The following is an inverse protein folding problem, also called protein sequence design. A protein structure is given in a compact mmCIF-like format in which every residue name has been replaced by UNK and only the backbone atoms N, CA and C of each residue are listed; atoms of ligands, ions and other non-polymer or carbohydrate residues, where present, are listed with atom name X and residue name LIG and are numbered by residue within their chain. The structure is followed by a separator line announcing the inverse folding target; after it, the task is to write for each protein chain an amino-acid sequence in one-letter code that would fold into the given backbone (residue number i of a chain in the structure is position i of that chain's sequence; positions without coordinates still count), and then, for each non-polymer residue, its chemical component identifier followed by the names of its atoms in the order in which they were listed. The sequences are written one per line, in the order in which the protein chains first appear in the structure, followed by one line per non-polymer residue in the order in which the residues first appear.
data_IF_239700890953
#
_entry.id   IF_239700890953
#
_cell.length_a   1.000
_cell.length_b   1.000
_cell.length_c   1.000
_cell.angle_alpha   90.00
_cell.angle_beta   90.00
_cell.angle_gamma   90.00
#
_symmetry.space_group_name_H-M   'P 1'
#
loop_
_entity.id
_entity.type
_entity.pdbx_description
1 polymer ?
#
# COMPACT_ATOMS: atom_id res chain seq x y z
N UNK A 1 13.00 -19.09 2.14
CA UNK A 1 14.57 -18.01 1.56
C UNK A 1 14.72 -17.19 3.06
N UNK A 2 15.96 -17.47 4.00
CA UNK A 2 16.34 -15.92 4.78
C UNK A 2 16.27 -14.74 3.96
N UNK A 3 15.89 -13.73 4.58
CA UNK A 3 16.36 -12.83 3.99
C UNK A 3 17.75 -12.42 3.90
N UNK A 4 18.53 -11.82 2.82
CA UNK A 4 19.76 -11.78 2.47
C UNK A 4 20.32 -10.83 3.54
N UNK A 5 21.51 -10.69 3.55
CA UNK A 5 21.69 -9.28 4.74
C UNK A 5 21.48 -8.13 4.05
N UNK A 6 21.52 -7.70 3.03
CA UNK A 6 20.91 -6.59 2.22
C UNK A 6 19.92 -6.28 2.60
N UNK A 7 18.59 -7.26 2.04
CA UNK A 7 17.11 -7.13 2.37
C UNK A 7 16.88 -6.72 4.24
N UNK A 8 17.29 -7.72 5.36
CA UNK A 8 17.31 -6.98 6.15
C UNK A 8 18.03 -5.32 6.62
N UNK A 9 19.12 -5.26 5.87
CA UNK A 9 19.38 -3.57 6.17
C UNK A 9 18.37 -2.70 5.31
N UNK A 10 17.49 -2.93 4.69
CA UNK A 10 17.14 -2.27 3.63
C UNK A 10 15.66 -1.95 4.29
N UNK A 11 14.98 -2.95 5.06
CA UNK A 11 13.53 -3.22 5.70
C UNK A 11 14.33 -2.36 7.12
N UNK A 12 15.17 -3.05 7.61
CA UNK A 12 15.59 -1.45 9.14
C UNK A 12 15.78 -0.22 8.93
N UNK A 13 16.81 0.29 7.35
CA UNK A 13 16.74 1.51 7.40
C UNK A 13 15.42 2.17 7.20
N UNK A 14 14.31 1.70 6.57
CA UNK A 14 12.92 2.22 6.27
C UNK A 14 12.67 2.05 7.55
N UNK A 15 12.36 1.10 8.30
CA UNK A 15 11.92 1.44 9.65
C UNK A 15 12.15 2.19 10.25
N UNK A 16 14.08 2.76 10.52
CA UNK A 16 13.81 3.73 11.56
C UNK A 16 13.98 4.81 10.86
N UNK A 17 13.87 4.95 9.47
CA UNK A 17 13.20 6.29 8.91
C UNK A 17 12.11 6.43 8.89
N UNK A 18 10.98 5.73 9.06
CA UNK A 18 9.44 5.88 9.67
C UNK A 18 9.59 6.40 10.55
N UNK A 19 10.26 5.86 11.27
CA UNK A 19 9.78 5.94 12.93
C UNK A 19 10.78 7.28 13.56
N UNK A 20 11.89 7.10 13.32
CA UNK A 20 12.58 8.25 13.65
C UNK A 20 12.33 9.72 12.66
N UNK A 21 11.85 9.59 11.60
CA UNK A 21 12.90 10.51 10.40
C UNK A 21 13.89 10.72 10.01
N UNK A 22 14.59 11.02 8.69
CA UNK A 22 15.59 11.41 8.12
C UNK A 22 16.30 11.62 8.43
N UNK A 23 16.56 12.84 9.30
CA UNK A 23 17.49 13.78 10.12
C UNK A 23 17.73 12.68 11.41
N UNK A 24 16.87 12.40 11.98
CA UNK A 24 17.29 11.82 13.47
C UNK A 24 18.12 10.68 13.44
N UNK A 25 17.71 9.86 12.08
CA UNK A 25 18.28 8.58 11.67
C UNK A 25 19.68 8.32 11.02
N UNK A 26 20.47 7.71 12.11
CA UNK A 26 22.01 7.71 11.90
C UNK A 26 22.42 6.15 11.06
N UNK A 27 23.65 6.35 10.36
CA UNK A 27 24.01 5.07 9.37
C UNK A 27 24.44 4.02 10.30
N UNK A 28 24.72 4.83 11.81
CA UNK A 28 25.07 3.45 12.91
C UNK A 28 24.35 2.93 13.39
N UNK A 29 22.82 3.91 13.13
CA UNK A 29 21.38 3.12 14.06
C UNK A 29 20.89 2.11 13.58
N UNK A 30 21.67 1.98 11.85
CA UNK A 30 20.67 1.80 11.07
C UNK A 30 21.74 -0.09 10.97
N UNK A 31 22.91 0.31 10.94
CA UNK A 31 24.15 -1.04 11.01
C UNK A 31 23.49 -2.11 12.43
N UNK A 32 23.40 -0.93 13.94
CA UNK A 32 23.22 -1.83 14.79
C UNK A 32 21.53 -2.71 14.90
N UNK A 33 20.96 -1.99 14.13
CA UNK A 33 19.30 -2.72 13.78
C UNK A 33 19.63 -3.83 12.86
N UNK A 34 20.50 -3.87 11.93
CA UNK A 34 20.88 -4.88 10.93
C UNK A 34 21.54 -6.17 11.54
N UNK A 35 21.82 -5.83 12.84
CA UNK A 35 23.06 -6.40 13.35
C UNK A 35 24.53 -7.04 13.02
N UNK A 36 24.70 -5.50 12.18
CA UNK A 36 26.13 -5.53 12.08
C UNK A 36 26.76 -3.90 12.95
N UNK A 37 27.82 -4.50 12.95
CA UNK A 37 29.01 -3.79 13.36
C UNK A 37 29.18 -2.19 13.46
N UNK A 38 28.66 -1.09 14.55
CA UNK A 38 28.45 0.14 14.23
C UNK A 38 29.79 0.67 13.69
N UNK A 39 29.90 1.24 12.83
CA UNK A 39 31.28 2.24 12.08
C UNK A 39 31.98 1.47 11.38
N UNK A 40 31.53 0.15 10.55
CA UNK A 40 32.28 -0.83 10.07
C UNK A 40 32.45 -0.76 8.81
N UNK A 41 31.83 0.10 8.74
CA UNK A 41 31.92 1.32 7.17
C UNK A 41 31.63 0.06 6.04
N UNK A 42 31.04 -0.69 6.61
CA UNK A 42 30.26 -2.33 5.37
C UNK A 42 29.03 -1.69 4.40
N UNK A 43 28.37 -0.87 5.23
CA UNK A 43 27.26 0.74 4.30
C UNK A 43 27.83 0.87 3.67
N UNK A 44 28.76 2.10 3.48
CA UNK A 44 29.47 3.13 2.59
C UNK A 44 30.51 2.06 1.48
N UNK A 45 30.32 0.48 1.44
CA UNK A 45 30.63 -0.11 0.35
C UNK A 45 29.34 -0.09 -0.73
N UNK A 46 28.07 -0.31 -0.14
CA UNK A 46 27.29 -0.43 -1.24
C UNK A 46 26.76 0.98 -1.34
N UNK A 47 26.68 2.02 -0.18
CA UNK A 47 26.06 2.96 -0.59
C UNK A 47 27.00 4.48 -0.05
N UNK A 48 26.86 5.27 -1.11
CA UNK A 48 27.58 6.44 -1.12
C UNK A 48 26.69 7.28 -0.32
N UNK A 49 25.68 7.34 0.09
CA UNK A 49 24.73 8.45 1.13
C UNK A 49 23.96 7.56 1.82
N UNK A 50 23.69 8.30 2.95
CA UNK A 50 22.08 7.98 3.80
C UNK A 50 20.71 7.96 3.14
N UNK A 51 21.12 9.57 1.96
CA UNK A 51 19.99 9.14 0.87
C UNK A 51 20.10 8.42 0.04
N UNK A 52 20.85 8.36 -0.58
CA UNK A 52 21.24 6.71 -1.76
C UNK A 52 20.68 5.24 -0.80
N UNK A 53 20.84 5.42 0.22
CA UNK A 53 20.36 4.13 1.20
C UNK A 53 18.66 4.03 1.16
N UNK A 54 18.48 5.27 1.84
CA UNK A 54 16.61 5.91 1.94
C UNK A 54 16.21 5.43 0.43
N UNK A 55 16.68 5.69 -0.39
CA UNK A 55 16.51 5.63 -2.19
C UNK A 55 15.97 3.64 -2.57
N UNK A 56 17.26 3.05 -2.18
CA UNK A 56 17.41 1.92 -1.92
C UNK A 56 16.25 1.14 -1.09
N UNK A 57 16.44 1.76 -0.03
CA UNK A 57 15.00 1.01 0.64
C UNK A 57 13.59 1.04 0.28
N UNK A 58 13.44 2.33 0.00
CA UNK A 58 12.01 2.67 -0.66
C UNK A 58 12.25 1.89 -1.94
N UNK A 59 12.77 1.73 -2.80
CA UNK A 59 13.00 0.97 -4.13
C UNK A 59 12.83 -0.70 -3.65
N UNK A 60 13.47 -1.10 -3.00
CA UNK A 60 13.20 -2.30 -2.68
C UNK A 60 12.01 -2.63 -1.89
N UNK A 61 11.72 -1.62 -1.27
CA UNK A 61 10.15 -2.56 -0.26
C UNK A 61 8.95 -2.02 -1.96
N UNK A 62 9.13 -1.33 -2.55
CA UNK A 62 7.90 -1.29 -3.54
C UNK A 62 8.38 -2.66 -4.71
N UNK A 63 9.86 -3.06 -4.92
CA UNK A 63 9.94 -4.19 -5.69
C UNK A 63 9.28 -5.30 -4.87
N UNK A 64 8.88 -5.19 -3.58
CA UNK A 64 8.68 -6.19 -2.95
C UNK A 64 6.64 -6.60 -3.01
N UNK A 65 6.55 -5.29 -2.84
CA UNK A 65 5.22 -5.07 -3.00
C UNK A 65 4.48 -5.35 -4.85
N UNK A 66 5.38 -5.55 -5.80
CA UNK A 66 5.08 -5.21 -7.01
C UNK A 66 5.14 -7.13 -7.19
N UNK A 67 6.22 -7.69 -6.23
CA UNK A 67 6.58 -9.24 -6.82
C UNK A 67 5.28 -9.86 -5.74
N UNK A 68 4.71 -9.18 -4.75
CA UNK A 68 3.58 -10.25 -3.81
C UNK A 68 2.25 -9.39 -4.48
N UNK A 69 2.11 -9.06 -5.66
CA UNK A 69 0.94 -9.02 -6.55
C UNK A 69 1.45 -9.43 -7.50
N UNK A 70 2.06 -10.47 -8.32
CA UNK A 70 2.29 -10.94 -9.40
C UNK A 70 1.90 -12.29 -9.37
N UNK A 71 2.21 -12.98 -7.61
CA UNK A 71 1.70 -13.81 -7.03
C UNK A 71 0.39 -14.20 -6.53
N UNK A 72 -0.52 -12.94 -6.80
CA UNK A 72 -1.73 -13.36 -6.40
C UNK A 72 -2.91 -13.43 -7.35
N UNK A 73 -3.15 -14.70 -7.84
CA UNK A 73 -4.18 -15.16 -8.96
C UNK A 73 -5.73 -15.39 -7.83
N UNK A 74 -6.51 -14.37 -7.91
CA UNK A 74 -7.81 -14.67 -7.10
C UNK A 74 -8.39 -15.61 -7.58
N UNK A 75 -8.52 -16.75 -7.25
CA UNK A 75 -9.80 -17.91 -8.16
C UNK A 75 -10.71 -17.39 -8.06
N UNK A 76 -11.90 -17.75 -8.74
CA UNK A 76 -13.37 -17.21 -9.19
C UNK A 76 -13.85 -16.97 -7.45
N UNK A 77 -14.85 -15.62 -7.13
CA UNK A 77 -15.13 -15.51 -6.15
C UNK A 77 -16.49 -16.04 -6.17
N UNK A 78 -17.05 -16.60 -5.12
CA UNK A 78 -18.68 -17.39 -5.22
C UNK A 78 -19.46 -16.53 -5.07
N UNK A 79 -19.05 -15.50 -4.97
CA UNK A 79 -20.32 -14.38 -5.04
C UNK A 79 -19.97 -12.58 -4.97
N UNK A 80 -20.24 -11.45 -5.43
CA UNK A 80 -19.65 -9.58 -5.39
C UNK A 80 -19.42 -9.41 -4.13
N UNK A 81 -20.03 -10.04 -3.33
CA UNK A 81 -19.97 -9.48 -2.31
C UNK A 81 -18.22 -9.73 -1.53
N UNK A 82 -18.12 -11.29 -1.49
CA UNK A 82 -17.32 -11.97 -1.12
C UNK A 82 -16.06 -11.85 -1.79
N UNK A 83 -16.33 -11.09 -3.26
CA UNK A 83 -15.07 -10.18 -4.18
C UNK A 83 -14.50 -8.93 -3.53
N UNK A 84 -15.88 -8.15 -3.48
CA UNK A 84 -15.81 -6.85 -2.65
C UNK A 84 -14.71 -6.68 -1.00
N UNK A 85 -15.45 -7.78 -0.26
CA UNK A 85 -14.91 -8.24 0.75
C UNK A 85 -13.34 -8.34 0.54
N UNK A 86 -13.01 -9.11 -0.04
CA UNK A 86 -11.71 -10.05 -0.25
C UNK A 86 -10.39 -8.89 -0.79
N UNK A 87 -11.50 -8.09 -2.04
CA UNK A 87 -10.81 -6.83 -2.16
C UNK A 87 -10.33 -5.69 -1.35
N UNK A 88 -10.88 -5.47 -0.48
CA UNK A 88 -11.02 -4.39 0.57
C UNK A 88 -9.88 -5.01 1.58
N UNK A 89 -10.14 -6.11 1.92
CA UNK A 89 -9.51 -6.90 3.05
C UNK A 89 -7.89 -6.81 2.39
N UNK A 90 -7.68 -6.97 1.15
CA UNK A 90 -6.33 -7.16 0.27
C UNK A 90 -5.81 -5.63 0.42
N UNK A 91 -6.34 -4.98 -0.09
CA UNK A 91 -6.36 -3.58 -0.46
C UNK A 91 -5.79 -3.10 1.08
N UNK A 92 -6.04 -3.10 2.03
CA UNK A 92 -6.07 -2.92 3.64
C UNK A 92 -4.91 -3.68 4.30
N UNK A 93 -5.00 -4.88 3.83
CA UNK A 93 -3.40 -5.29 4.46
C UNK A 93 -2.13 -5.02 4.00
N UNK A 94 -2.36 -4.31 2.66
CA UNK A 94 -1.49 -4.26 1.51
C UNK A 94 -0.85 -3.17 2.06
N UNK A 95 -1.89 -2.00 2.34
CA UNK A 95 -1.90 -0.64 2.83
C UNK A 95 -1.13 -0.09 4.39
N UNK A 96 -2.00 -1.43 5.07
CA UNK A 96 -1.02 -1.59 6.90
C UNK A 96 0.64 -2.22 6.80
N UNK A 97 0.49 -3.56 6.12
CA UNK A 97 1.93 -3.81 5.61
C UNK A 97 2.98 -2.79 5.33
N UNK A 98 2.58 -1.39 4.21
CA UNK A 98 3.48 -0.89 3.59
C UNK A 98 3.27 0.94 4.81
N UNK A 99 2.98 0.75 5.98
CA UNK A 99 2.66 1.77 7.05
C UNK A 99 4.33 2.52 7.13
N UNK A 100 5.05 1.79 6.92
CA UNK A 100 6.62 2.65 6.95
C UNK A 100 7.21 3.23 5.96
N UNK A 101 6.81 2.27 4.52
CA UNK A 101 7.08 3.65 3.17
C UNK A 101 5.72 4.85 3.10
N UNK A 102 4.70 4.62 3.89
CA UNK A 102 3.65 5.47 3.98
C UNK A 102 4.09 6.68 4.79
N UNK A 103 4.54 6.09 5.79
CA UNK A 103 5.06 7.61 7.05
C UNK A 103 6.64 8.24 6.13
N UNK A 104 7.29 7.43 5.91
CA UNK A 104 8.64 8.18 5.11
C UNK A 104 8.41 8.92 3.65
N UNK A 105 7.20 8.52 3.10
CA UNK A 105 7.01 9.66 1.80
C UNK A 105 6.23 11.07 2.49
N UNK A 106 5.33 11.04 3.68
CA UNK A 106 4.90 11.85 4.14
C UNK A 106 5.55 12.84 4.97
N UNK A 107 6.74 12.18 5.47
CA UNK A 107 7.47 13.34 6.55
C UNK A 107 8.52 13.65 5.46
N UNK A 108 9.13 13.03 4.41
CA UNK A 108 10.34 13.54 3.71
C UNK A 108 10.02 13.43 2.07
N UNK A 109 9.06 14.11 1.89
CA UNK A 109 8.65 14.31 -0.24
C UNK A 109 9.76 15.07 -0.61
N UNK A 110 10.82 15.53 -0.06
CA UNK A 110 12.02 16.18 -0.62
C UNK A 110 12.96 14.95 -0.57
N UNK A 111 13.05 14.43 -0.17
CA UNK A 111 14.02 13.50 0.16
C UNK A 111 14.03 12.15 -0.51
N UNK A 112 12.90 12.19 -1.40
CA UNK A 112 12.59 10.69 -2.05
C UNK A 112 13.10 11.42 -4.12
N UNK A 113 12.98 12.61 -4.07
CA UNK A 113 13.27 13.05 -5.59
C UNK A 113 12.50 12.18 -6.38
N UNK A 114 12.89 11.87 -7.75
CA UNK A 114 12.45 10.75 -8.29
C UNK A 114 11.93 9.40 -8.07
N UNK A 115 12.08 9.06 -7.04
CA UNK A 115 11.05 7.81 -6.22
C UNK A 115 9.56 8.30 -5.63
N UNK A 116 9.14 9.52 -5.90
CA UNK A 116 7.77 9.84 -5.64
C UNK A 116 6.53 9.60 -6.39
N UNK A 117 6.96 9.69 -7.45
CA UNK A 117 6.02 9.24 -8.49
C UNK A 117 5.91 7.67 -8.67
N UNK A 118 7.30 7.02 -8.86
CA UNK A 118 7.73 5.47 -8.91
C UNK A 118 6.60 4.96 -7.77
N UNK A 119 6.85 5.46 -6.74
CA UNK A 119 6.25 5.18 -5.26
C UNK A 119 5.03 5.48 -5.65
N UNK A 120 4.06 6.87 -5.97
CA UNK A 120 3.12 7.02 -5.85
C UNK A 120 2.06 5.84 -7.36
N UNK A 121 2.68 5.75 -8.82
CA UNK A 121 2.31 4.71 -9.17
C UNK A 121 1.99 3.65 -8.81
N UNK A 122 3.27 2.99 -7.93
CA UNK A 122 2.94 1.42 -7.43
C UNK A 122 2.14 1.19 -6.13
N UNK A 123 1.71 2.96 -4.95
CA UNK A 123 0.71 2.21 -3.70
C UNK A 123 -0.50 2.78 -4.37
N UNK A 124 -0.37 3.40 -5.12
CA UNK A 124 -1.98 4.41 -5.42
C UNK A 124 -2.03 3.99 -6.74
N UNK A 125 -2.26 3.73 -7.79
CA UNK A 125 -2.43 4.19 -9.53
C UNK A 125 -2.57 2.18 -9.72
N UNK A 126 -1.67 1.76 -9.08
CA UNK A 126 -1.70 0.00 -9.54
C UNK A 126 -3.31 -0.44 -8.62
N UNK A 127 -3.61 0.00 -7.14
CA UNK A 127 -4.51 -0.63 -6.84
C UNK A 127 -5.93 0.46 -7.59
N UNK A 128 -5.68 1.18 -7.66
CA UNK A 128 -7.13 2.01 -8.29
C UNK A 128 -7.45 1.32 -9.76
N UNK A 129 -6.58 1.54 -10.51
CA UNK A 129 -6.37 0.69 -12.26
C UNK A 129 -6.87 -0.76 -12.01
N UNK A 130 -6.32 -1.64 -11.08
CA UNK A 130 -6.66 -2.96 -10.81
C UNK A 130 -8.64 -3.11 -10.64
N UNK A 131 -8.77 -2.03 -9.38
CA UNK A 131 -10.50 -2.38 -9.21
C UNK A 131 -11.37 -1.33 -9.97
N UNK A 132 -10.58 -0.40 -10.97
CA UNK A 132 -11.21 0.17 -11.78
C UNK A 132 -11.07 -0.63 -13.17
N UNK A 133 -10.91 -1.32 -13.26
CA UNK A 133 -10.94 -2.31 -14.25
C UNK A 133 -11.65 -3.72 -13.97
N UNK A 134 -11.61 -4.20 -12.88
CA UNK A 134 -12.70 -5.18 -12.32
C UNK A 134 -14.31 -4.71 -12.30
N UNK A 135 -14.58 -3.44 -11.91
CA UNK A 135 -15.98 -2.25 -12.24
C UNK A 135 -15.70 -2.73 -13.92
N UNK A 136 -15.27 -1.84 -14.25
CA UNK A 136 -15.22 -2.16 -16.34
C UNK A 136 -15.97 -3.73 -16.56
N UNK A 137 -15.00 -4.48 -16.18
CA UNK A 137 -15.25 -5.73 -16.73
C UNK A 137 -16.69 -6.04 -16.08
N UNK A 138 -17.29 -6.04 -15.03
CA UNK A 138 -18.46 -6.32 -14.48
C UNK A 138 -19.62 -5.43 -15.52
N UNK A 139 -19.51 -3.99 -16.27
CA UNK A 139 -19.96 -3.40 -17.11
C UNK A 139 -20.00 -4.11 -18.41
N UNK A 140 -18.94 -4.66 -18.65
CA UNK A 140 -18.87 -5.39 -20.33
C UNK A 140 -19.59 -6.36 -20.25
N UNK A 141 -19.46 -7.18 -18.93
CA UNK A 141 -20.71 -8.06 -19.32
C UNK A 141 -22.12 -8.01 -18.74
N UNK A 142 -22.50 -6.61 -19.06
CA UNK A 142 -24.21 -6.44 -18.63
C UNK A 142 -24.76 -6.92 -17.43
N UNK A 143 -23.65 -7.02 -16.43
CA UNK A 143 -23.73 -7.39 -15.19
C UNK A 143 -24.13 -5.81 -14.52
N UNK A 144 -23.56 -4.38 -14.96
CA UNK A 144 -23.93 -3.63 -14.40
C UNK A 144 -23.92 -2.57 -15.23
N UNK A 145 -24.05 -0.95 -14.72
CA UNK A 145 -24.03 -0.01 -15.47
C UNK A 145 -23.46 1.10 -14.99
N UNK A 146 -22.24 0.75 -14.04
CA UNK A 146 -21.87 2.20 -13.38
C UNK A 146 -21.29 3.11 -14.47
N UNK A 147 -21.78 4.44 -13.93
CA UNK A 147 -21.49 5.54 -15.12
C UNK A 147 -20.15 5.62 -15.25
N UNK A 148 -18.93 5.80 -14.12
CA UNK A 148 -17.70 6.06 -14.49
C UNK A 148 -16.99 4.84 -12.96
N UNK A 149 -16.51 3.41 -13.66
CA UNK A 149 -15.70 2.84 -12.84
C UNK A 149 -14.29 3.41 -12.48
N UNK A 150 -13.55 3.58 -13.00
CA UNK A 150 -12.40 4.41 -12.70
C UNK A 150 -12.58 5.56 -11.47
N UNK A 151 -13.86 6.45 -11.49
CA UNK A 151 -13.95 7.81 -10.32
C UNK A 151 -14.62 6.50 -9.23
N UNK A 152 -15.49 5.71 -9.95
CA UNK A 152 -15.99 5.04 -7.99
C UNK A 152 -15.07 4.03 -7.88
N UNK A 153 -13.91 3.21 -8.17
CA UNK A 153 -12.88 2.69 -8.02
C UNK A 153 -11.77 3.83 -6.89
N UNK A 154 -11.34 5.24 -7.27
CA UNK A 154 -11.08 6.21 -6.89
C UNK A 154 -11.16 6.81 -5.61
N UNK A 155 -12.68 6.64 -5.50
CA UNK A 155 -13.68 7.01 -4.09
C UNK A 155 -13.47 6.19 -3.34
N UNK A 156 -13.67 4.60 -3.90
CA UNK A 156 -13.72 3.61 -2.75
C UNK A 156 -11.98 3.40 -2.22
N UNK A 157 -10.81 3.43 -2.85
CA UNK A 157 -9.79 2.68 -2.70
C UNK A 157 -9.57 4.28 -1.78
N UNK A 158 -9.66 5.29 -2.20
CA UNK A 158 -9.48 6.85 -1.25
C UNK A 158 -10.22 6.43 0.18
N UNK A 159 -10.84 5.92 0.22
CA UNK A 159 -11.75 6.21 1.79
C UNK A 159 -10.05 4.96 2.52
N UNK A 160 -10.01 3.85 1.61
CA UNK A 160 -9.52 2.86 2.69
C UNK A 160 -7.78 3.18 2.92
N UNK A 161 -7.50 4.16 1.64
CA UNK A 161 -6.10 4.86 1.91
C UNK A 161 -6.04 6.20 3.07
N UNK A 162 -7.57 6.77 2.75
CA UNK A 162 -7.28 8.07 3.69
C UNK A 162 -7.16 7.02 5.36
N UNK A 163 -7.84 6.13 5.39
CA UNK A 163 -7.84 5.33 7.10
C UNK A 163 -6.40 5.01 7.38
N UNK A 164 -6.16 3.79 6.64
CA UNK A 164 -4.88 3.39 6.87
C UNK A 164 -3.60 4.66 7.06
N UNK A 165 -3.45 5.76 6.23
CA UNK A 165 -2.68 6.91 6.33
C UNK A 165 -2.93 7.54 7.91
N UNK A 166 -4.21 7.70 8.00
CA UNK A 166 -4.52 8.15 9.75
C UNK A 166 -3.80 7.39 10.69
N UNK A 167 -4.53 6.12 10.53
CA UNK A 167 -3.48 4.80 11.59
C UNK A 167 -2.51 4.87 11.47
N UNK A 168 -1.50 4.90 10.67
CA UNK A 168 -0.45 4.80 9.99
C UNK A 168 0.34 6.54 10.87
N UNK A 169 -0.48 7.38 11.02
CA UNK A 169 0.44 8.67 11.75
C UNK A 169 -0.10 8.89 12.68
N UNK A 170 -1.41 8.18 13.33
CA UNK A 170 -1.46 9.08 14.41
C UNK A 170 -2.17 7.56 15.42
N UNK A 171 -2.04 6.48 15.79
CA UNK A 171 -2.29 5.26 15.48
C UNK A 171 -4.45 5.05 15.69
N UNK A 172 -4.83 5.96 14.66
CA UNK A 172 -6.60 6.41 15.32
C UNK A 172 -7.21 5.81 13.74
N UNK A 173 -8.24 5.85 13.45
CA UNK A 173 -9.08 5.19 12.29
C UNK A 173 -10.25 6.33 12.23
N UNK A 174 -10.64 7.23 11.14
CA UNK A 174 -11.98 7.71 11.13
C UNK A 174 -12.82 7.63 11.90
N UNK A 175 -13.21 8.25 12.88
CA UNK A 175 -14.00 8.46 13.90
C UNK A 175 -13.56 7.70 14.79
N UNK A 176 -12.65 7.57 14.89
CA UNK A 176 -12.02 6.48 15.99
C UNK A 176 -12.58 5.42 16.18
N UNK A 177 -13.33 4.21 15.33
CA UNK A 177 -14.23 3.29 15.27
C UNK A 177 -13.01 2.27 15.27
N UNK A 178 -13.69 1.04 15.69
CA UNK A 178 -12.80 -0.39 15.36
C UNK A 178 -12.30 -0.28 14.13
N UNK A 179 -11.19 -1.04 13.70
CA UNK A 179 -11.23 -1.39 12.36
C UNK A 179 -11.91 -2.68 11.48
N UNK A 180 -12.87 -3.45 11.86
CA UNK A 180 -13.53 -4.37 11.68
C UNK A 180 -14.80 -3.73 11.35
N UNK A 181 -15.29 -2.86 12.13
CA UNK A 181 -16.46 -1.96 12.04
C UNK A 181 -15.77 -1.25 10.63
N UNK A 182 -14.85 -0.10 10.55
CA UNK A 182 -14.78 0.60 9.45
C UNK A 182 -14.34 -0.01 7.95
N UNK A 183 -14.09 -1.71 8.14
CA UNK A 183 -14.04 -2.30 7.02
C UNK A 183 -15.53 -2.51 6.41
N UNK A 184 -16.07 -3.49 7.73
CA UNK A 184 -17.44 -3.69 7.31
C UNK A 184 -18.23 -2.21 6.37
N UNK A 185 -18.30 -1.46 7.00
CA UNK A 185 -18.96 -0.15 6.38
C UNK A 185 -18.83 0.14 5.26
N UNK A 186 -17.39 0.10 4.54
CA UNK A 186 -16.69 0.27 3.64
C UNK A 186 -17.57 -0.96 2.62
N UNK A 187 -17.17 -2.14 2.90
CA UNK A 187 -18.27 -3.53 2.07
C UNK A 187 -19.38 -3.27 1.99
N UNK A 188 -20.36 -2.69 2.67
CA UNK A 188 -21.33 -2.08 2.61
C UNK A 188 -21.68 -1.03 1.69
N UNK A 189 -20.93 -0.29 1.91
CA UNK A 189 -20.85 1.20 0.88
C UNK A 189 -20.76 0.87 -0.60
N UNK A 190 -19.50 -0.14 -0.52
CA UNK A 190 -19.28 -0.79 -1.98
C UNK A 190 -20.48 -0.93 -2.83
N UNK A 191 -20.84 -2.13 -2.11
CA UNK A 191 -21.90 -2.87 -2.75
C UNK A 191 -22.76 -2.26 -2.91
N UNK A 192 -23.42 -1.24 -1.68
CA UNK A 192 -24.94 -0.39 -2.49
C UNK A 192 -24.74 0.47 -3.49
N UNK A 193 -23.33 0.72 -4.22
CA UNK A 193 -23.10 1.07 -5.39
C UNK A 193 -23.36 0.28 -6.15
N UNK A 194 -22.46 -1.13 -6.16
CA UNK A 194 -23.09 -2.13 -6.94
C UNK A 194 -24.36 -2.55 -7.51
N UNK A 195 -24.92 -2.77 -6.12
CA UNK A 195 -26.62 -2.83 -6.34
C UNK A 195 -27.16 -1.71 -7.67
N UNK A 196 -27.15 -0.36 -6.61
CA UNK A 196 -27.66 0.83 -7.35
C UNK A 196 -27.80 0.53 -9.06
N UNK A 197 -26.13 0.26 -9.58
CA UNK A 197 -25.91 -0.04 -11.34
C UNK A 197 -26.01 -1.09 -11.31
N UNK A 198 -27.10 -1.92 -11.32
CA UNK A 198 -27.42 -3.60 -11.04
C UNK A 198 -27.98 -3.95 -12.36
N UNK A 199 -27.57 -4.39 -13.52
CA UNK A 199 -28.68 -4.73 -14.83
C UNK A 199 -29.91 -5.15 -14.13
N UNK A 200 -31.03 -5.06 -14.60
CA UNK A 200 -32.10 -6.01 -14.16
C UNK A 200 -32.04 -7.15 -15.52
N UNK A 201 -32.01 -8.49 -14.44
CA UNK A 201 -32.41 -9.40 -15.54
C UNK A 201 -33.81 -9.64 -16.17
N UNK A 202 -33.13 -9.63 -17.49
CA UNK A 202 -34.43 -9.88 -18.54
C UNK A 202 -34.81 -11.34 -18.27
N UNK A 203 -35.62 -11.65 -17.48
CA UNK A 203 -36.49 -13.34 -17.59
C UNK A 203 -37.59 -12.72 -18.59
#
# INVERSE_FOLDING_TARGET
MQPSGRDRLLGEALRLFADKGYAATSVADIQRASGLAPGSGALYKHFGSKRELLEAAVAHRIDSIVAAREQYDAGEPASVEQAVRTAGQLIWSNLKQSEDLLKVMLREPDALGDLDEKTWQVITDNAYQRFADELAALNRSGRNEIPDPAATAAVAIGALSYAATLQALTGRLPGNIAEDRYIEAWVDQTLSVLKQYRTPKND
#
